data_IF_520299723088
#
_entry.id   IF_520299723088
#
_cell.length_a   1.000
_cell.length_b   1.000
_cell.length_c   1.000
_cell.angle_alpha   90.00
_cell.angle_beta   90.00
_cell.angle_gamma   90.00
#
_symmetry.space_group_name_H-M   'P 1'
#
loop_
_entity.id
_entity.type
_entity.pdbx_description
1 polymer ?
#
# COMPACT_ATOMS: atom_id res chain seq x y z
N UNK A 1 -18.98 15.93 -4.09
CA UNK A 1 -18.38 16.66 -3.16
C UNK A 1 -17.99 15.75 -1.76
N UNK A 2 -18.73 14.63 -1.84
CA UNK A 2 -17.97 13.78 -0.21
C UNK A 2 -16.73 12.77 -0.99
N UNK A 3 -16.31 12.96 -2.35
CA UNK A 3 -15.03 12.47 -2.48
C UNK A 3 -14.03 13.50 -2.19
N UNK A 4 -14.20 14.80 -2.31
CA UNK A 4 -13.14 15.71 -2.32
C UNK A 4 -13.09 16.24 -0.94
N UNK A 5 -14.14 15.80 -0.34
CA UNK A 5 -13.59 16.19 1.16
C UNK A 5 -12.52 14.79 1.74
N UNK A 6 -13.07 13.54 1.12
CA UNK A 6 -12.50 12.27 1.79
C UNK A 6 -10.51 12.65 1.12
N UNK A 7 -10.75 13.14 -0.01
CA UNK A 7 -9.33 13.31 -0.50
C UNK A 7 -8.32 14.46 -0.27
N UNK A 8 -9.08 15.78 0.44
CA UNK A 8 -8.85 16.49 1.15
C UNK A 8 -8.21 16.40 2.33
N UNK A 9 -8.96 15.18 2.84
CA UNK A 9 -8.23 14.82 4.13
C UNK A 9 -7.06 14.04 4.41
N UNK A 10 -7.23 13.30 3.40
CA UNK A 10 -6.42 12.12 3.11
C UNK A 10 -5.00 13.29 2.33
N UNK A 11 -5.06 14.06 1.73
CA UNK A 11 -3.69 14.96 1.30
C UNK A 11 -3.41 15.25 3.12
N UNK A 12 -4.59 16.06 3.40
CA UNK A 12 -4.03 16.80 4.90
C UNK A 12 -3.09 15.04 5.44
N UNK A 13 -3.57 14.11 6.09
CA UNK A 13 -2.93 12.98 6.68
C UNK A 13 -1.11 12.78 5.70
N UNK A 14 -1.75 12.66 4.32
CA UNK A 14 -0.05 12.20 3.93
C UNK A 14 0.82 13.70 4.40
N UNK A 15 0.33 15.16 4.19
CA UNK A 15 1.74 16.28 4.10
C UNK A 15 1.91 15.84 5.60
N UNK A 16 0.77 15.78 6.74
CA UNK A 16 2.00 15.83 8.02
C UNK A 16 2.67 14.71 8.73
N UNK A 17 2.83 13.72 7.89
CA UNK A 17 3.82 13.00 7.76
C UNK A 17 5.35 13.64 7.20
N UNK A 18 5.04 14.13 5.87
CA UNK A 18 6.30 14.54 5.28
C UNK A 18 6.49 15.65 6.42
N UNK A 19 5.95 16.38 6.79
CA UNK A 19 6.28 18.05 7.25
C UNK A 19 7.06 18.01 8.60
N UNK A 20 6.48 16.52 9.28
CA UNK A 20 7.27 15.91 10.72
C UNK A 20 7.82 14.91 10.59
N UNK A 21 8.10 14.47 9.46
CA UNK A 21 8.67 13.38 9.01
C UNK A 21 10.29 12.69 9.67
N UNK A 22 11.25 14.03 9.97
CA UNK A 22 12.14 13.33 11.14
C UNK A 22 12.11 13.49 12.25
N UNK A 23 11.38 14.32 12.66
CA UNK A 23 10.76 13.98 14.29
C UNK A 23 9.50 12.98 14.82
N UNK A 24 9.33 12.06 13.57
CA UNK A 24 8.32 10.79 13.98
C UNK A 24 9.08 9.55 14.13
N UNK A 25 10.14 9.85 13.09
CA UNK A 25 11.06 8.66 13.18
C UNK A 25 11.74 8.42 14.55
N UNK A 26 12.04 9.91 14.91
CA UNK A 26 13.20 10.15 16.32
C UNK A 26 12.49 9.49 17.36
N UNK A 27 10.92 9.41 16.94
CA UNK A 27 10.31 8.87 18.62
C UNK A 27 9.53 7.12 18.14
N UNK A 28 9.88 6.29 16.78
CA UNK A 28 9.74 5.37 16.89
C UNK A 28 8.09 5.03 17.14
N UNK A 29 7.19 5.71 16.65
CA UNK A 29 5.77 5.43 16.52
C UNK A 29 4.86 5.55 17.69
N UNK A 30 6.21 6.62 18.61
CA UNK A 30 5.44 6.91 19.71
C UNK A 30 4.30 8.27 19.49
N UNK A 31 2.79 8.49 19.93
CA UNK A 31 2.27 9.58 19.57
C UNK A 31 1.88 10.50 20.77
N UNK A 32 1.83 11.43 20.15
CA UNK A 32 2.03 12.86 21.08
C UNK A 32 0.96 13.13 21.35
N UNK A 33 0.53 13.83 22.22
CA UNK A 33 -0.43 14.97 22.89
C UNK A 33 -0.24 16.11 23.00
N UNK A 34 -0.91 16.85 21.92
CA UNK A 34 -1.24 18.63 21.94
C UNK A 34 -1.68 18.49 23.14
N UNK A 35 -1.20 19.44 24.47
CA UNK A 35 -1.96 20.00 25.67
C UNK A 35 -1.96 21.33 24.60
N UNK A 36 -3.80 21.52 24.98
CA UNK A 36 -4.14 23.15 24.53
C UNK A 36 -4.72 23.32 26.07
N UNK A 37 -3.51 24.24 26.58
CA UNK A 37 -3.97 24.46 27.98
C UNK A 37 -4.03 23.27 29.57
N UNK A 38 -4.23 24.19 30.23
CA UNK A 38 -4.34 22.84 31.71
C UNK A 38 -5.04 21.75 31.77
N UNK A 39 -5.64 21.62 30.75
CA UNK A 39 -6.75 20.61 31.05
C UNK A 39 -7.52 19.64 30.00
N UNK A 40 -6.74 19.93 28.56
CA UNK A 40 -7.20 19.58 27.45
C UNK A 40 -5.92 18.81 26.67
N UNK A 41 -6.00 17.42 26.76
CA UNK A 41 -4.59 16.70 25.96
C UNK A 41 -5.18 16.13 24.58
N UNK A 42 -5.44 16.68 24.05
CA UNK A 42 -5.91 16.21 22.60
C UNK A 42 -5.23 15.18 21.53
N UNK A 43 -5.32 13.82 21.55
CA UNK A 43 -4.54 13.37 20.48
C UNK A 43 -4.69 13.25 19.07
N UNK A 44 -4.01 14.32 18.84
CA UNK A 44 -4.06 15.00 17.49
C UNK A 44 -3.08 13.58 16.10
N UNK A 45 -2.02 13.21 16.67
CA UNK A 45 -1.36 12.44 15.67
C UNK A 45 -2.18 11.38 15.62
N UNK A 46 -3.10 11.00 17.19
CA UNK A 46 -4.08 9.30 16.92
C UNK A 46 -5.26 9.73 16.17
N UNK A 47 -6.09 11.08 15.97
CA UNK A 47 -7.19 11.30 15.36
C UNK A 47 -6.09 11.09 13.66
N UNK A 48 -5.57 12.07 13.25
CA UNK A 48 -4.63 11.75 12.13
C UNK A 48 -4.47 10.47 11.21
N UNK A 49 -3.58 9.97 12.22
CA UNK A 49 -4.12 8.38 12.11
C UNK A 49 -4.52 7.35 12.00
N UNK A 50 -6.05 7.83 12.62
CA UNK A 50 -7.46 6.75 12.47
C UNK A 50 -7.98 7.02 11.52
N UNK A 51 -7.82 8.66 11.06
CA UNK A 51 -8.15 8.68 9.81
C UNK A 51 -7.79 8.41 8.55
N UNK A 52 -6.69 8.37 8.73
CA UNK A 52 -5.64 7.51 7.58
C UNK A 52 -5.81 6.65 6.89
N UNK A 53 -5.66 5.68 7.97
CA UNK A 53 -6.02 4.12 8.32
C UNK A 53 -7.37 3.71 7.26
N UNK A 54 -8.38 4.58 7.94
CA UNK A 54 -9.81 4.58 7.74
C UNK A 54 -10.42 5.21 6.18
N UNK A 55 -9.54 6.10 5.82
CA UNK A 55 -9.22 6.23 4.43
C UNK A 55 -8.65 5.71 3.86
N UNK A 56 -7.10 4.94 3.49
CA UNK A 56 -6.32 3.74 3.22
C UNK A 56 -7.83 2.75 3.10
N UNK A 57 -8.22 2.28 3.80
CA UNK A 57 -9.17 1.26 3.98
C UNK A 57 -10.35 1.22 3.01
N UNK A 58 -10.97 2.85 2.94
CA UNK A 58 -12.18 2.84 2.11
C UNK A 58 -11.57 3.04 0.48
N UNK A 59 -10.08 3.79 0.29
CA UNK A 59 -9.71 3.70 -1.07
C UNK A 59 -9.42 1.97 -1.51
N UNK A 60 -8.97 1.06 -0.68
CA UNK A 60 -8.93 -0.45 -0.77
C UNK A 60 -9.78 -0.65 -1.18
N UNK A 61 -11.04 -0.71 -0.54
CA UNK A 61 -12.05 -1.53 -0.50
C UNK A 61 -13.00 -0.67 -2.26
N UNK A 62 -12.65 0.68 -2.54
CA UNK A 62 -12.84 1.05 -4.14
C UNK A 62 -12.45 0.15 -4.59
N UNK A 63 -11.01 0.14 -4.58
CA UNK A 63 -10.34 -0.17 -5.86
C UNK A 63 -10.04 -1.84 -6.23
N UNK A 64 -9.77 -2.23 -4.93
CA UNK A 64 -9.40 -3.85 -4.93
C UNK A 64 -11.06 -4.60 -4.70
N UNK A 65 -11.51 -4.45 -3.74
CA UNK A 65 -13.01 -4.70 -3.51
C UNK A 65 -12.67 -4.77 -1.95
N UNK A 66 -14.36 -5.44 -1.26
CA UNK A 66 -14.53 -5.98 0.12
C UNK A 66 -13.20 -7.17 0.65
N UNK A 67 -13.27 -8.12 -0.09
CA UNK A 67 -12.36 -9.06 0.25
C UNK A 67 -11.09 -8.57 1.40
N UNK A 68 -10.27 -8.18 0.71
CA UNK A 68 -9.09 -7.79 1.31
C UNK A 68 -9.53 -6.80 2.17
N UNK A 69 -10.02 -5.41 2.22
CA UNK A 69 -10.58 -5.19 3.33
C UNK A 69 -10.95 -5.59 4.94
N UNK A 70 -11.77 -6.67 4.66
CA UNK A 70 -12.08 -7.60 5.42
C UNK A 70 -11.09 -8.33 6.14
N UNK A 71 -10.12 -8.97 5.28
CA UNK A 71 -9.27 -9.72 6.09
C UNK A 71 -7.85 -8.69 7.16
N UNK A 72 -7.80 -7.25 6.38
CA UNK A 72 -7.17 -6.36 7.06
C UNK A 72 -7.83 -5.81 8.47
N UNK A 73 -8.91 -5.96 8.39
CA UNK A 73 -9.89 -5.52 9.78
C UNK A 73 -9.76 -6.55 10.81
N UNK A 74 -9.69 -8.08 9.91
CA UNK A 74 -9.46 -9.21 10.92
C UNK A 74 -8.36 -9.08 11.38
N UNK A 75 -7.03 -8.73 10.76
CA UNK A 75 -5.89 -8.83 10.97
C UNK A 75 -5.61 -7.59 12.62
N UNK A 76 -6.03 -6.45 12.33
CA UNK A 76 -6.36 -5.13 13.29
C UNK A 76 -7.29 -5.79 14.11
N UNK A 77 -7.98 -6.12 14.49
CA UNK A 77 -8.67 -6.80 15.12
C UNK A 77 -7.79 -7.67 16.26
N UNK A 78 -7.19 -8.70 15.47
CA UNK A 78 -6.81 -9.59 15.74
C UNK A 78 -5.32 -9.22 16.93
N UNK A 79 -4.73 -7.91 16.38
CA UNK A 79 -3.72 -7.31 17.04
C UNK A 79 -4.05 -6.54 18.01
N UNK A 80 -5.13 -5.69 18.00
CA UNK A 80 -5.98 -5.14 19.08
C UNK A 80 -5.91 -6.25 20.22
N UNK A 81 -6.51 -7.27 20.07
CA UNK A 81 -7.50 -8.45 21.03
C UNK A 81 -6.68 -9.51 21.02
N UNK A 82 -5.38 -10.01 20.57
CA UNK A 82 -4.23 -10.85 20.79
C UNK A 82 -3.99 -11.30 22.06
N UNK A 83 -4.46 -10.47 23.35
CA UNK A 83 -4.95 -11.40 24.41
C UNK A 83 -5.84 -12.32 24.81
N UNK A 84 -6.91 -12.22 24.10
CA UNK A 84 -7.99 -13.41 23.94
C UNK A 84 -7.95 -14.74 23.01
N UNK A 85 -7.40 -14.57 22.05
CA UNK A 85 -6.35 -15.33 21.43
C UNK A 85 -6.29 -16.80 21.83
N UNK A 86 -6.47 -18.24 21.27
CA UNK A 86 -6.47 -19.30 21.63
C UNK A 86 -4.60 -19.19 22.07
N UNK A 87 -4.17 -20.11 23.07
CA UNK A 87 -2.72 -20.14 23.71
C UNK A 87 -1.52 -19.85 22.73
N UNK A 88 -1.54 -20.96 21.63
CA UNK A 88 -0.71 -20.94 20.52
C UNK A 88 -0.85 -19.64 19.43
N UNK A 89 -1.38 -18.58 19.70
CA UNK A 89 -1.37 -17.21 18.81
C UNK A 89 -1.54 -16.47 19.62
N UNK A 90 -1.65 -16.79 21.15
CA UNK A 90 -2.25 -15.66 21.70
C UNK A 90 -0.79 -14.68 21.97
N UNK A 91 -0.60 -13.50 22.46
CA UNK A 91 -0.01 -12.22 22.84
C UNK A 91 -0.73 -10.91 22.98
N UNK A 92 0.17 -9.97 23.75
CA UNK A 92 -0.33 -9.27 24.75
C UNK A 92 -1.29 -8.12 24.29
N UNK A 93 -1.71 -8.32 23.09
CA UNK A 93 -2.50 -7.13 22.28
C UNK A 93 -1.54 -5.72 22.15
N UNK A 94 -2.25 -5.03 21.61
CA UNK A 94 -1.87 -3.61 21.31
C UNK A 94 -2.70 -2.81 21.80
N UNK A 95 -1.90 -1.56 22.74
CA UNK A 95 -2.91 -0.67 22.61
C UNK A 95 -3.67 -0.11 21.22
N UNK A 96 -4.37 1.22 21.52
CA UNK A 96 -5.10 1.45 20.04
C UNK A 96 -3.98 2.84 19.56
N UNK A 97 -3.45 3.60 20.85
CA UNK A 97 -2.19 4.47 20.85
C UNK A 97 -1.29 3.49 19.49
N UNK A 98 -0.86 2.46 20.28
CA UNK A 98 0.83 1.84 19.79
C UNK A 98 0.41 1.13 18.41
N UNK A 99 -0.85 0.30 18.26
CA UNK A 99 -1.46 0.21 16.84
C UNK A 99 -1.72 0.68 15.85
N UNK A 100 -1.95 2.24 16.09
CA UNK A 100 -2.46 3.77 15.32
C UNK A 100 -0.74 4.11 14.83
N UNK A 101 -0.24 4.40 15.97
CA UNK A 101 1.30 4.89 15.66
C UNK A 101 2.30 3.98 14.97
N UNK A 102 2.42 2.55 15.12
CA UNK A 102 2.69 1.67 14.10
C UNK A 102 2.25 1.31 13.07
N UNK A 103 0.91 1.50 12.56
CA UNK A 103 0.67 1.24 11.27
C UNK A 103 0.75 2.45 10.49
N UNK A 104 0.50 3.87 11.30
CA UNK A 104 0.52 5.45 10.41
C UNK A 104 1.82 5.64 10.22
N UNK A 105 2.62 5.82 11.83
CA UNK A 105 4.03 6.65 11.47
C UNK A 105 5.26 6.36 11.65
N UNK A 106 4.95 4.69 11.60
CA UNK A 106 6.36 3.90 11.64
C UNK A 106 6.34 3.73 9.87
N UNK A 107 8.10 3.47 9.93
CA UNK A 107 8.81 2.88 8.60
C UNK A 107 8.57 1.52 8.09
N UNK A 108 7.76 1.03 8.68
CA UNK A 108 8.05 -0.79 8.89
C UNK A 108 6.26 -1.44 8.59
N UNK A 109 5.94 -0.65 8.70
CA UNK A 109 4.12 -0.79 8.05
C UNK A 109 3.56 -0.45 6.75
N UNK A 110 2.47 0.51 6.57
CA UNK A 110 2.06 1.49 5.43
C UNK A 110 3.17 1.97 4.85
N UNK A 111 3.64 3.24 5.71
CA UNK A 111 4.84 4.36 4.87
C UNK A 111 6.44 3.23 4.48
N UNK A 112 6.44 1.99 4.74
CA UNK A 112 7.59 1.32 4.94
C UNK A 112 8.10 0.22 3.50
N UNK A 113 8.59 -0.37 3.76
CA UNK A 113 8.98 -1.12 2.35
C UNK A 113 7.64 -1.25 1.45
N UNK A 114 6.71 -1.53 1.43
CA UNK A 114 5.69 -1.69 0.76
C UNK A 114 5.34 -0.98 -0.32
N UNK A 115 5.66 0.44 0.43
CA UNK A 115 5.63 2.02 -0.52
C UNK A 115 6.54 1.63 -1.26
N UNK A 116 8.00 1.87 -0.87
CA UNK A 116 9.51 1.80 -1.25
C UNK A 116 9.50 0.70 -2.53
N UNK A 117 9.14 -0.53 -2.46
CA UNK A 117 8.82 -1.43 -3.50
C UNK A 117 8.20 -0.79 -4.58
N UNK A 118 7.16 -0.06 -4.27
CA UNK A 118 5.96 0.05 -5.31
C UNK A 118 6.44 1.56 -6.19
N UNK A 119 6.90 2.73 -5.41
CA UNK A 119 7.33 3.35 -5.71
C UNK A 119 8.87 3.15 -6.65
N UNK A 120 9.77 2.29 -6.23
CA UNK A 120 11.17 2.38 -7.36
C UNK A 120 11.37 1.03 -7.66
N UNK A 121 10.16 0.49 -7.90
CA UNK A 121 10.04 -0.94 -8.80
C UNK A 121 8.99 -1.01 -9.35
N UNK A 122 8.37 -0.87 -9.04
CA UNK A 122 6.77 -1.44 -9.56
C UNK A 122 6.58 -0.55 -10.60
N UNK A 123 6.56 0.74 -10.09
CA UNK A 123 6.22 2.39 -10.86
C UNK A 123 6.69 2.40 -11.92
N UNK A 124 8.43 1.47 -11.81
CA UNK A 124 9.37 2.09 -12.75
C UNK A 124 8.88 1.02 -13.99
N UNK A 125 8.73 -0.37 -13.81
CA UNK A 125 8.17 -1.24 -14.56
C UNK A 125 7.34 -1.25 -15.33
N UNK A 126 5.82 -0.70 -14.58
CA UNK A 126 4.74 -0.38 -14.99
C UNK A 126 4.85 0.86 -16.45
N UNK A 127 5.75 2.14 -15.89
CA UNK A 127 5.91 2.76 -16.75
C UNK A 127 6.81 2.08 -17.93
N UNK A 128 7.74 1.70 -17.84
CA UNK A 128 8.68 0.85 -18.98
C UNK A 128 7.42 0.40 -19.89
N UNK A 129 6.79 -0.60 -19.48
CA UNK A 129 5.87 -1.64 -20.17
C UNK A 129 5.21 -0.98 -20.83
N UNK A 130 4.35 0.23 -20.57
CA UNK A 130 3.77 1.41 -21.37
C UNK A 130 4.44 2.02 -22.27
N UNK A 131 5.83 2.41 -22.41
CA UNK A 131 6.58 2.83 -23.05
C UNK A 131 7.14 2.05 -24.00
N UNK A 132 7.25 0.98 -23.78
CA UNK A 132 7.46 -0.09 -24.45
C UNK A 132 6.43 -0.72 -25.69
N UNK A 133 4.94 -0.70 -25.24
CA UNK A 133 4.12 -0.70 -25.76
C UNK A 133 3.50 0.41 -26.84
N UNK A 134 3.54 1.19 -25.93
CA UNK A 134 3.46 2.90 -27.12
C UNK A 134 4.65 2.63 -28.41
N UNK A 135 5.76 2.37 -27.88
CA UNK A 135 6.88 2.01 -28.84
C UNK A 135 6.72 1.12 -29.82
N UNK A 136 5.50 0.10 -29.87
CA UNK A 136 5.40 -0.74 -30.60
C UNK A 136 6.07 -2.12 -30.19
N UNK A 137 6.59 -2.10 -28.72
CA UNK A 137 7.84 -3.32 -28.71
C UNK A 137 7.37 -4.89 -28.77
N UNK A 138 5.66 -4.84 -27.95
CA UNK A 138 4.84 -5.97 -27.89
C UNK A 138 4.93 -6.21 -29.88
N UNK A 139 4.50 -5.63 -30.53
CA UNK A 139 4.85 -5.93 -32.24
C UNK A 139 5.75 -6.62 -32.65
N UNK A 140 6.83 -5.94 -31.94
CA UNK A 140 8.26 -6.23 -32.82
C UNK A 140 8.62 -7.62 -32.10
N UNK A 141 7.71 -7.90 -30.70
CA UNK A 141 8.66 -9.30 -29.81
C UNK A 141 7.52 -10.72 -30.75
N UNK A 142 6.20 -10.51 -30.76
CA UNK A 142 5.62 -10.68 -31.67
C UNK A 142 6.56 -11.52 -33.29
N UNK A 143 6.61 -10.42 -34.24
CA UNK A 143 6.83 -10.36 -35.67
C UNK A 143 8.59 -11.11 -35.57
N UNK A 144 9.79 -10.91 -34.23
CA UNK A 144 10.40 -11.68 -34.01
C UNK A 144 10.48 -13.24 -33.61
N UNK A 145 9.11 -13.81 -32.88
CA UNK A 145 8.97 -14.68 -32.73
C UNK A 145 8.25 -15.45 -33.91
N UNK A 146 7.64 -14.72 -34.41
CA UNK A 146 7.40 -15.63 -35.59
C UNK A 146 8.03 -15.56 -36.76
N UNK A 147 9.38 -14.69 -36.89
CA UNK A 147 10.33 -15.09 -37.97
C UNK A 147 11.24 -16.59 -37.60
N UNK A 148 11.13 -16.36 -35.97
CA UNK A 148 11.73 -18.10 -35.16
C UNK A 148 11.32 -18.71 -35.33
N UNK A 149 9.89 -19.46 -35.40
CA UNK A 149 9.18 -20.53 -35.58
C UNK A 149 8.26 -20.60 -36.69
N UNK A 150 8.01 -19.33 -36.88
CA UNK A 150 6.58 -19.59 -37.48
C UNK A 150 6.27 -21.03 -39.00
N UNK A 151 7.78 -21.12 -39.31
CA UNK A 151 7.99 -22.39 -40.56
C UNK A 151 8.15 -23.54 -39.81
N UNK A 152 7.83 -23.51 -38.26
CA UNK A 152 7.88 -25.08 -37.86
C UNK A 152 6.25 -25.38 -37.91
N UNK A 153 6.44 -26.80 -37.80
CA UNK A 153 4.70 -27.54 -37.30
C UNK A 153 4.31 -26.79 -36.29
N UNK A 154 3.48 -26.07 -36.42
CA UNK A 154 2.14 -25.60 -34.84
C UNK A 154 2.58 -24.12 -35.15
N UNK A 155 3.80 -24.04 -36.05
CA UNK A 155 4.39 -22.11 -35.59
C UNK A 155 3.38 -21.04 -34.84
N UNK A 156 2.38 -20.76 -35.55
CA UNK A 156 1.49 -19.59 -34.65
C UNK A 156 1.36 -19.86 -33.63
N UNK A 157 1.67 -21.29 -33.05
CA UNK A 157 1.27 -21.26 -31.80
C UNK A 157 2.17 -21.13 -31.01
N UNK A 158 3.64 -21.86 -31.22
CA UNK A 158 4.81 -21.60 -30.70
C UNK A 158 5.33 -20.09 -30.56
N UNK A 159 5.14 -19.46 -31.91
CA UNK A 159 5.14 -17.67 -31.54
C UNK A 159 4.84 -16.98 -30.90
N UNK A 160 3.49 -17.65 -30.42
CA UNK A 160 2.15 -16.83 -30.08
C UNK A 160 2.71 -16.71 -28.46
N UNK A 161 3.12 -18.29 -27.97
CA UNK A 161 3.83 -18.02 -26.51
C UNK A 161 5.09 -17.60 -26.00
N UNK A 162 6.29 -17.31 -27.53
CA UNK A 162 7.47 -17.23 -27.27
C UNK A 162 7.00 -15.85 -26.65
N UNK A 163 6.17 -15.05 -28.10
CA UNK A 163 6.03 -13.72 -28.04
C UNK A 163 5.41 -12.89 -26.94
N UNK A 164 4.76 -13.87 -26.14
CA UNK A 164 3.99 -13.67 -24.60
C UNK A 164 4.86 -14.10 -23.83
N UNK A 165 5.81 -14.68 -23.60
CA UNK A 165 6.58 -15.03 -22.47
C UNK A 165 8.15 -13.84 -23.22
N UNK A 166 8.39 -13.38 -24.02
CA UNK A 166 8.98 -12.53 -24.36
C UNK A 166 8.29 -10.66 -23.88
N UNK A 167 7.23 -11.10 -23.82
CA UNK A 167 6.14 -9.44 -23.49
C UNK A 167 5.86 -9.61 -21.89
N UNK A 168 5.80 -10.19 -20.96
CA UNK A 168 6.00 -10.07 -19.51
C UNK A 168 4.86 -11.61 -19.22
#
# INVERSE_FOLDING_TARGET
IFDILISLVAAFCCLYIYFFYDQLIDRGGVLLNISLGQNINIPIELIIGISGILILLEATRRVIGKPLVIIVICFLLFSYFGQYAPDIISHGGLSLKRLVGFQWFDQEAIFGIPIGVSVDFIFLFVLFGALLETAGGGKYFLDLAFAMVGKMRGGPAKAAILGSGMTG
#
